data_IF_777689846703
#
_entry.id   IF_777689846703
#
_cell.length_a   1.000
_cell.length_b   1.000
_cell.length_c   1.000
_cell.angle_alpha   90.00
_cell.angle_beta   90.00
_cell.angle_gamma   90.00
#
_symmetry.space_group_name_H-M   'P 1'
#
loop_
_entity.id
_entity.type
_entity.pdbx_description
1 polymer ?
#
# COMPACT_ATOMS: atom_id res chain seq x y z
N UNK A 1 -26.05 -1.09 -2.79
CA UNK A 1 -26.49 -0.75 -1.50
C UNK A 1 -26.04 0.50 -1.08
N UNK A 2 -26.91 1.03 -0.31
CA UNK A 2 -26.26 2.36 0.39
C UNK A 2 -25.46 2.16 1.61
N UNK A 3 -25.10 3.12 2.48
CA UNK A 3 -24.47 3.15 3.73
C UNK A 3 -25.79 2.83 4.36
N UNK A 4 -26.53 3.77 4.28
CA UNK A 4 -28.18 4.01 5.72
C UNK A 4 -28.59 3.17 5.16
N UNK A 5 -28.97 2.07 3.59
CA UNK A 5 -29.81 1.08 3.95
C UNK A 5 -29.19 -0.26 4.77
N UNK A 6 -28.00 0.09 5.09
CA UNK A 6 -27.06 -1.06 5.77
C UNK A 6 -27.08 -0.54 7.19
N UNK A 7 -27.46 0.72 7.68
CA UNK A 7 -28.04 0.86 8.85
C UNK A 7 -29.09 0.40 9.51
N UNK A 8 -30.00 0.72 8.64
CA UNK A 8 -31.84 0.26 8.70
C UNK A 8 -31.92 -1.18 8.60
N UNK A 9 -31.34 -1.66 8.25
CA UNK A 9 -30.95 -3.68 8.09
C UNK A 9 -30.35 -3.88 9.29
N UNK A 10 -29.67 -3.41 10.33
CA UNK A 10 -28.34 -3.88 11.50
C UNK A 10 -27.81 -4.26 10.92
N UNK A 11 -27.23 -4.61 9.83
CA UNK A 11 -25.44 -4.85 9.44
C UNK A 11 -24.65 -4.03 9.38
N UNK A 12 -24.53 -2.97 10.14
CA UNK A 12 -23.81 -1.66 10.82
C UNK A 12 -24.22 -1.03 11.65
N UNK A 13 -23.29 -1.42 12.65
CA UNK A 13 -23.63 -1.06 14.22
C UNK A 13 -23.59 0.76 14.26
N UNK A 14 -24.46 1.38 15.13
CA UNK A 14 -24.74 2.37 15.30
C UNK A 14 -23.56 3.55 15.67
N UNK A 15 -22.24 2.55 16.19
CA UNK A 15 -21.05 3.33 16.57
C UNK A 15 -20.46 3.02 15.89
N UNK A 16 -20.23 3.01 14.35
CA UNK A 16 -19.72 2.64 13.54
C UNK A 16 -18.58 3.67 13.17
N UNK A 17 -17.50 3.44 13.26
CA UNK A 17 -16.98 4.55 12.71
C UNK A 17 -17.15 5.17 11.54
N UNK A 18 -17.48 6.31 11.77
CA UNK A 18 -18.08 7.03 10.35
C UNK A 18 -16.53 7.73 10.26
N UNK A 19 -15.95 7.46 9.02
CA UNK A 19 -14.62 8.47 8.64
C UNK A 19 -15.41 9.48 7.83
N UNK A 20 -15.46 10.57 8.55
CA UNK A 20 -15.61 11.26 8.13
C UNK A 20 -14.62 11.98 7.54
N UNK A 21 -15.03 11.80 5.81
CA UNK A 21 -14.67 12.80 4.96
C UNK A 21 -14.43 13.78 5.54
N UNK A 22 -13.62 14.60 6.37
CA UNK A 22 -14.14 15.98 6.60
C UNK A 22 -12.89 16.14 5.34
N UNK A 23 -13.43 17.26 4.55
CA UNK A 23 -12.49 18.05 3.55
C UNK A 23 -12.67 19.10 3.97
N UNK A 24 -12.43 19.29 5.51
CA UNK A 24 -10.94 19.93 5.94
C UNK A 24 -9.81 20.39 5.40
N UNK A 25 -9.58 20.96 4.52
CA UNK A 25 -8.26 21.21 4.27
C UNK A 25 -7.47 20.98 5.07
N UNK A 26 -6.78 20.23 5.28
CA UNK A 26 -5.60 19.94 5.33
C UNK A 26 -5.02 19.97 3.90
N UNK A 27 -3.93 20.76 3.52
CA UNK A 27 -3.36 21.09 2.26
C UNK A 27 -3.78 19.62 1.88
N UNK A 28 -4.38 19.65 0.56
CA UNK A 28 -4.41 18.05 -0.30
C UNK A 28 -2.99 18.33 -0.36
N UNK A 29 -1.83 17.44 0.23
CA UNK A 29 -0.79 16.81 -0.12
C UNK A 29 -1.31 15.58 -0.95
N UNK A 30 -2.21 16.23 -2.08
CA UNK A 30 -2.14 15.61 -3.28
C UNK A 30 -0.61 16.12 -3.57
N UNK A 31 0.55 16.15 -2.80
CA UNK A 31 1.89 15.41 -3.55
C UNK A 31 1.52 14.25 -4.52
N UNK A 32 0.99 14.63 -5.41
CA UNK A 32 0.84 13.32 -6.95
C UNK A 32 2.57 13.87 -7.15
N UNK A 33 2.90 12.97 -5.90
CA UNK A 33 4.39 13.07 -6.30
C UNK A 33 4.53 12.73 -7.39
N UNK A 34 5.45 13.52 -8.15
CA UNK A 34 5.26 13.76 -10.09
C UNK A 34 6.17 12.24 -10.16
N UNK A 35 5.67 11.18 -10.43
CA UNK A 35 6.34 10.03 -10.78
C UNK A 35 7.00 9.82 -11.54
N UNK A 36 8.52 10.44 -10.87
CA UNK A 36 9.49 10.74 -12.05
C UNK A 36 9.95 9.30 -12.82
N UNK A 37 9.67 9.38 -14.06
CA UNK A 37 9.66 8.36 -15.36
C UNK A 37 10.13 7.46 -14.70
N UNK A 38 10.07 6.62 -14.45
CA UNK A 38 11.20 5.71 -14.00
C UNK A 38 12.19 5.65 -14.57
N UNK A 39 13.78 5.69 -14.66
CA UNK A 39 14.76 5.55 -15.60
C UNK A 39 14.31 4.16 -16.63
N UNK A 40 14.74 3.94 -18.00
CA UNK A 40 14.68 3.09 -18.48
C UNK A 40 15.02 1.99 -18.16
N UNK A 41 15.35 0.77 -18.06
CA UNK A 41 15.67 -0.60 -17.81
C UNK A 41 17.25 -0.48 -18.65
N UNK A 42 18.84 -0.35 -18.39
CA UNK A 42 19.59 -0.09 -18.73
C UNK A 42 20.07 -1.55 -19.79
N UNK A 43 20.16 -1.25 -20.92
CA UNK A 43 20.60 -2.28 -22.12
C UNK A 43 21.60 -3.14 -21.77
N UNK A 44 22.43 -2.48 -21.08
CA UNK A 44 23.77 -2.80 -21.00
C UNK A 44 24.33 -2.64 -19.28
N UNK A 45 25.15 -3.64 -18.93
CA UNK A 45 25.44 -3.67 -17.88
C UNK A 45 26.89 -2.51 -17.78
N UNK A 46 26.46 -1.48 -16.70
CA UNK A 46 28.11 -0.33 -17.05
C UNK A 46 29.39 -0.67 -16.24
N UNK A 47 29.18 -2.11 -15.46
CA UNK A 47 30.24 -2.62 -15.30
C UNK A 47 30.28 -4.42 -15.68
N UNK A 48 31.33 -5.09 -16.11
CA UNK A 48 31.21 -6.35 -15.81
C UNK A 48 31.30 -7.29 -15.05
N UNK A 49 30.67 -7.82 -15.17
CA UNK A 49 29.89 -8.95 -13.90
C UNK A 49 30.82 -9.77 -13.01
N UNK A 50 31.79 -8.95 -12.54
CA UNK A 50 33.09 -9.24 -11.75
C UNK A 50 32.47 -8.89 -10.19
N UNK A 51 32.95 -10.03 -9.10
CA UNK A 51 32.88 -10.24 -7.57
C UNK A 51 33.34 -8.64 -7.16
N UNK A 52 34.57 -8.09 -7.59
CA UNK A 52 35.22 -6.75 -7.32
C UNK A 52 34.24 -5.43 -7.77
N UNK A 53 33.39 -5.61 -8.79
CA UNK A 53 32.68 -4.38 -9.04
C UNK A 53 30.87 -4.46 -8.04
N UNK A 54 30.60 -5.45 -7.50
CA UNK A 54 29.74 -5.29 -6.71
C UNK A 54 29.34 -3.90 -6.44
N UNK A 55 30.35 -3.32 -5.24
CA UNK A 55 30.20 -2.26 -4.69
C UNK A 55 29.56 -0.79 -5.73
N UNK A 56 30.16 -0.87 -6.48
CA UNK A 56 29.87 -0.02 -7.81
C UNK A 56 28.83 0.14 -8.42
N UNK A 57 28.13 -1.03 -8.93
CA UNK A 57 27.03 -1.57 -9.26
C UNK A 57 25.58 -1.17 -8.43
N UNK A 58 26.14 -1.54 -7.42
CA UNK A 58 25.42 -0.94 -5.73
C UNK A 58 25.41 0.98 -5.83
N UNK A 59 26.06 1.40 -5.60
CA UNK A 59 26.17 2.81 -5.76
C UNK A 59 25.38 3.34 -7.09
N UNK A 60 25.58 2.60 -8.39
CA UNK A 60 25.16 3.40 -9.70
C UNK A 60 23.67 2.90 -9.40
N UNK A 61 23.32 1.73 -9.08
CA UNK A 61 21.74 1.58 -8.90
C UNK A 61 21.16 2.52 -7.44
N UNK A 62 21.58 2.45 -7.11
CA UNK A 62 20.93 3.99 -5.64
C UNK A 62 20.62 4.66 -6.57
N UNK A 63 21.91 5.30 -6.80
CA UNK A 63 22.15 7.25 -7.72
C UNK A 63 20.99 6.84 -8.90
N UNK A 64 21.12 6.09 -9.64
CA UNK A 64 20.42 5.91 -11.15
C UNK A 64 18.81 6.26 -10.89
N UNK A 65 18.66 5.29 -9.65
CA UNK A 65 17.11 5.13 -9.21
C UNK A 65 16.53 5.53 -8.44
N UNK A 66 17.53 6.90 -8.05
CA UNK A 66 16.93 7.68 -6.67
C UNK A 66 15.85 8.17 -6.79
N UNK A 67 15.80 8.56 -7.93
CA UNK A 67 13.79 9.43 -8.16
C UNK A 67 12.62 8.73 -8.11
N UNK A 68 12.93 7.05 -8.01
CA UNK A 68 12.04 6.13 -8.35
C UNK A 68 11.72 4.94 -7.35
N UNK A 69 12.72 3.76 -7.35
CA UNK A 69 12.43 2.69 -6.91
C UNK A 69 12.63 3.01 -5.72
N UNK A 70 14.43 3.90 -4.96
CA UNK A 70 14.97 4.34 -3.66
C UNK A 70 14.78 5.66 -3.69
N UNK A 71 13.71 6.27 -3.99
CA UNK A 71 13.18 7.74 -3.34
C UNK A 71 12.71 7.12 -2.00
N UNK A 72 13.65 8.30 -1.21
CA UNK A 72 13.83 8.64 0.44
C UNK A 72 12.70 9.61 0.85
N UNK A 73 12.31 10.33 -0.36
CA UNK A 73 11.39 11.82 -0.22
C UNK A 73 9.98 11.42 -0.35
N UNK A 74 9.78 10.14 0.48
CA UNK A 74 8.24 9.73 0.52
C UNK A 74 7.41 10.14 1.89
N UNK A 75 6.79 10.26 1.33
CA UNK A 75 5.30 10.86 2.67
C UNK A 75 5.25 9.58 3.20
N UNK A 76 5.47 9.56 4.71
CA UNK A 76 4.96 8.23 5.38
C UNK A 76 3.63 8.28 5.30
N UNK A 77 3.33 6.81 5.32
CA UNK A 77 2.01 5.84 4.74
C UNK A 77 0.94 6.49 6.37
N UNK A 78 -0.30 6.67 5.99
CA UNK A 78 -1.07 7.59 7.43
C UNK A 78 -0.79 6.29 8.11
N UNK A 79 -0.21 6.87 9.47
CA UNK A 79 -0.57 5.68 10.40
C UNK A 79 -1.78 5.58 11.05
N UNK A 80 -2.49 4.50 10.89
CA UNK A 80 -3.68 4.05 11.58
C UNK A 80 -3.97 4.70 12.74
N UNK A 81 -4.54 5.19 13.47
CA UNK A 81 -5.28 5.83 14.93
C UNK A 81 -5.95 5.37 15.05
N UNK A 82 -6.36 4.67 15.82
CA UNK A 82 -7.42 3.91 16.55
C UNK A 82 -7.33 2.96 17.74
N UNK A 83 -8.36 2.68 18.58
CA UNK A 83 -8.34 1.68 18.97
C UNK A 83 -8.29 0.05 18.66
N UNK A 84 -7.13 -0.79 19.36
CA UNK A 84 -6.66 -2.08 19.10
C UNK A 84 -8.02 -2.87 18.51
N UNK A 85 -8.37 -3.11 16.98
CA UNK A 85 -9.44 -4.21 16.35
C UNK A 85 -9.25 -5.12 17.28
N UNK A 86 -10.02 -5.91 18.37
CA UNK A 86 -9.96 -7.54 18.43
C UNK A 86 -10.73 -8.51 17.11
N UNK A 87 -9.80 -9.24 16.59
CA UNK A 87 -10.45 -10.47 15.47
C UNK A 87 -11.15 -10.91 16.93
N UNK A 88 -12.28 -11.44 16.82
CA UNK A 88 -13.29 -12.31 17.96
C UNK A 88 -12.92 -13.55 16.67
N UNK A 89 -12.42 -14.34 17.25
CA UNK A 89 -12.42 -15.83 16.43
C UNK A 89 -13.02 -16.69 17.15
N UNK A 90 -14.11 -18.05 16.96
CA UNK A 90 -14.52 -18.73 17.79
C UNK A 90 -13.82 -19.35 18.85
N UNK A 91 -14.07 -19.90 19.87
CA UNK A 91 -12.73 -20.22 21.02
C UNK A 91 -12.66 -22.03 20.25
N UNK A 92 -13.66 -22.20 19.86
CA UNK A 92 -13.66 -23.96 19.22
C UNK A 92 -12.96 -23.95 17.53
N UNK A 93 -12.96 -22.49 16.90
CA UNK A 93 -12.77 -22.51 15.72
C UNK A 93 -11.28 -23.29 14.72
N UNK A 94 -11.42 -24.33 14.24
CA UNK A 94 -10.29 -24.92 13.95
C UNK A 94 -9.96 -24.09 12.16
N UNK A 95 -8.17 -24.09 12.39
CA UNK A 95 -8.03 -23.28 11.04
C UNK A 95 -8.48 -24.71 9.63
N UNK A 96 -8.86 -23.83 8.21
CA UNK A 96 -8.63 -24.43 7.31
C UNK A 96 -7.82 -24.12 6.25
N UNK A 97 -7.19 -24.83 5.60
CA UNK A 97 -6.61 -24.02 4.45
C UNK A 97 -7.23 -24.34 3.19
N UNK A 98 -7.83 -22.91 2.73
CA UNK A 98 -8.36 -22.31 1.68
C UNK A 98 -7.95 -22.67 0.37
N UNK A 99 -7.90 -23.63 -0.81
CA UNK A 99 -7.02 -24.28 -2.06
C UNK A 99 -8.24 -23.13 -3.32
N UNK A 100 -8.89 -23.11 -2.77
CA UNK A 100 -9.73 -22.80 -3.72
C UNK A 100 -9.70 -21.13 -4.25
N UNK A 101 -9.67 -20.38 -5.16
CA UNK A 101 -9.34 -19.36 -5.75
C UNK A 101 -10.87 -18.45 -5.19
N UNK A 102 -10.42 -17.11 -4.91
CA UNK A 102 -12.04 -15.89 -4.99
C UNK A 102 -12.24 -15.81 -6.32
N UNK A 103 -13.69 -16.10 -6.38
CA UNK A 103 -14.48 -16.02 -7.68
C UNK A 103 -14.40 -14.22 -7.50
N UNK A 104 -13.77 -13.69 -8.59
CA UNK A 104 -13.70 -12.25 -8.95
C UNK A 104 -14.74 -12.22 -10.04
N UNK A 105 -15.56 -11.43 -10.04
CA UNK A 105 -16.52 -10.88 -11.69
C UNK A 105 -15.62 -10.18 -12.50
N UNK A 106 -16.09 -10.85 -13.97
CA UNK A 106 -14.99 -10.28 -14.77
C UNK A 106 -16.42 -8.87 -15.18
N UNK A 107 -15.68 -7.77 -14.94
CA UNK A 107 -17.10 -6.81 -15.49
C UNK A 107 -17.08 -6.29 -16.67
#
# INVERSE_FOLDING_TARGET
MSFQACRELGLVHERFPHHTVVAGAAPAISDTQSAVVAPPRPSVLQFPALEENVPWLEEWLLCHFSGSAFDTNRSPLPVMVGEQHTIHLLPDAKPYACHTPASVSKH
#
